data_IF_246016147561
#
_entry.id   IF_246016147561
#
_cell.length_a   1.000
_cell.length_b   1.000
_cell.length_c   1.000
_cell.angle_alpha   90.00
_cell.angle_beta   90.00
_cell.angle_gamma   90.00
#
_symmetry.space_group_name_H-M   'P 1'
#
loop_
_entity.id
_entity.type
_entity.pdbx_description
1 polymer ?
#
# COMPACT_ATOMS: atom_id res chain seq x y z
N UNK A 1 -24.92 -12.14 4.67
CA UNK A 1 -24.69 -10.34 4.49
C UNK A 1 -23.44 -10.23 4.12
N UNK A 2 -22.86 -9.76 3.19
CA UNK A 2 -21.90 -9.10 2.70
C UNK A 2 -22.00 -7.47 3.26
N UNK A 3 -20.93 -7.36 4.70
CA UNK A 3 -20.58 -6.08 4.82
C UNK A 3 -19.83 -5.56 3.94
N UNK A 4 -20.29 -4.38 3.09
CA UNK A 4 -19.96 -3.48 2.63
C UNK A 4 -19.00 -2.46 3.28
N UNK A 5 -17.44 -2.68 3.11
CA UNK A 5 -16.56 -2.06 3.72
C UNK A 5 -16.84 -0.73 2.26
N UNK A 6 -17.18 0.36 3.81
CA UNK A 6 -17.43 1.74 3.26
C UNK A 6 -15.59 2.08 3.51
N UNK A 7 -15.50 2.47 2.28
CA UNK A 7 -13.41 3.08 2.46
C UNK A 7 -14.32 4.69 2.79
N UNK A 8 -13.31 5.03 3.68
CA UNK A 8 -12.91 6.19 3.95
C UNK A 8 -11.67 7.00 3.58
N UNK A 9 -11.51 7.67 2.34
CA UNK A 9 -10.47 8.64 2.56
C UNK A 9 -10.15 9.29 3.86
N UNK A 10 -8.80 9.11 4.20
CA UNK A 10 -8.61 10.20 5.57
C UNK A 10 -7.72 11.17 5.19
N UNK A 11 -7.86 12.79 5.31
CA UNK A 11 -6.76 13.07 5.46
C UNK A 11 -5.59 13.25 5.88
N UNK A 12 -4.61 14.26 5.62
CA UNK A 12 -2.81 13.66 6.12
C UNK A 12 -2.90 13.96 7.51
N UNK A 13 -4.34 15.11 7.94
CA UNK A 13 -3.85 15.27 9.62
C UNK A 13 -4.78 13.89 10.34
N UNK A 14 -6.09 13.35 9.47
CA UNK A 14 -6.38 12.20 10.39
C UNK A 14 -5.67 11.18 10.37
N UNK A 15 -4.52 10.95 9.52
CA UNK A 15 -3.61 9.85 8.84
C UNK A 15 -2.92 9.70 10.16
N UNK A 16 -1.35 11.31 10.17
CA UNK A 16 -0.88 11.38 11.25
C UNK A 16 -1.59 11.30 12.91
N UNK A 17 -2.69 11.45 13.23
CA UNK A 17 -3.35 11.25 14.57
C UNK A 17 -3.72 9.71 14.66
N UNK A 18 -3.47 9.05 13.78
CA UNK A 18 -3.63 7.55 13.64
C UNK A 18 -2.50 6.90 13.77
N UNK A 19 -1.55 7.25 13.09
CA UNK A 19 -0.13 7.17 13.64
C UNK A 19 0.39 7.41 15.03
N UNK A 20 0.12 8.30 15.76
CA UNK A 20 1.05 9.07 16.91
C UNK A 20 0.00 8.67 17.81
N UNK A 21 -1.17 7.79 17.70
CA UNK A 21 -1.81 6.93 18.98
C UNK A 21 -1.91 5.21 18.40
N UNK A 22 -1.07 4.86 17.38
CA UNK A 22 -1.32 3.63 17.58
C UNK A 22 -0.47 3.08 18.45
N UNK A 23 -1.09 1.90 18.76
CA UNK A 23 -0.75 1.46 19.88
C UNK A 23 -0.35 -0.44 19.52
N UNK A 24 1.00 -0.61 19.32
CA UNK A 24 1.43 -1.76 18.96
C UNK A 24 0.60 -3.07 19.64
N UNK A 25 -0.17 -3.14 21.07
CA UNK A 25 -0.25 -4.17 21.96
C UNK A 25 -1.58 -4.37 21.80
N UNK A 26 -2.71 -3.56 21.03
CA UNK A 26 -3.65 -3.32 20.30
C UNK A 26 -3.77 -3.81 19.01
N UNK A 27 -2.36 -4.38 18.27
CA UNK A 27 -2.28 -4.15 16.99
C UNK A 27 -3.14 -6.35 17.00
N UNK A 28 -4.00 -6.84 15.95
CA UNK A 28 -4.55 -7.82 15.74
C UNK A 28 -3.37 -8.69 15.25
N UNK A 29 -3.26 -9.79 15.82
CA UNK A 29 -2.37 -10.77 14.93
C UNK A 29 -3.41 -11.48 13.81
N UNK A 30 -3.01 -11.37 12.85
CA UNK A 30 -3.67 -12.41 11.51
C UNK A 30 -3.74 -13.72 12.01
N UNK A 31 -5.12 -14.35 11.70
CA UNK A 31 -4.82 -15.52 11.56
C UNK A 31 -4.81 -16.46 10.81
N UNK A 32 -4.28 -17.99 11.23
CA UNK A 32 -3.68 -18.91 10.15
C UNK A 32 -3.99 -18.50 8.45
N UNK A 33 -5.45 -18.71 8.72
CA UNK A 33 -6.02 -18.71 7.29
C UNK A 33 -5.67 -17.05 6.50
N UNK A 34 -5.99 -16.06 7.42
CA UNK A 34 -5.38 -14.48 6.35
C UNK A 34 -3.93 -14.61 6.21
N UNK A 35 -3.07 -15.27 7.43
CA UNK A 35 -1.60 -15.17 7.26
C UNK A 35 -1.64 -15.90 5.47
N UNK A 36 -2.04 -17.22 5.16
CA UNK A 36 -1.81 -18.07 4.54
C UNK A 36 -2.01 -17.20 2.68
N UNK A 37 -3.37 -16.48 2.53
CA UNK A 37 -3.69 -15.65 1.84
C UNK A 37 -2.85 -14.96 1.50
N UNK A 38 -2.02 -14.06 2.34
CA UNK A 38 -1.52 -13.06 2.18
C UNK A 38 -0.01 -13.77 1.32
N UNK A 39 0.38 -15.32 2.19
CA UNK A 39 2.10 -15.80 1.40
C UNK A 39 1.41 -15.86 0.24
N UNK A 40 0.07 -16.35 -0.20
CA UNK A 40 -0.08 -16.96 -1.55
C UNK A 40 -0.43 -15.94 -2.43
N UNK A 41 -0.56 -14.33 -2.22
CA UNK A 41 -1.14 -13.64 -2.98
C UNK A 41 0.59 -13.28 -3.35
N UNK A 42 1.49 -13.00 -2.13
CA UNK A 42 3.15 -12.66 -2.09
C UNK A 42 3.71 -13.68 -3.26
N UNK A 43 3.20 -14.98 -3.44
CA UNK A 43 4.08 -15.86 -3.88
C UNK A 43 4.23 -15.03 -5.67
N UNK A 44 2.97 -14.35 -6.18
CA UNK A 44 2.74 -14.12 -7.39
C UNK A 44 3.25 -12.25 -7.39
N UNK A 45 3.57 -11.67 -6.42
CA UNK A 45 4.27 -10.34 -6.33
C UNK A 45 5.37 -10.95 -7.52
N UNK A 46 5.84 -9.51 -7.91
CA UNK A 46 6.63 -9.07 -9.00
C UNK A 46 7.53 -8.58 -7.79
N UNK A 47 8.80 -8.76 -7.34
CA UNK A 47 9.46 -8.66 -6.97
C UNK A 47 10.20 -7.86 -8.10
N UNK A 48 10.60 -6.68 -7.93
CA UNK A 48 10.91 -5.51 -8.43
C UNK A 48 12.17 -4.87 -7.93
N UNK A 49 13.48 -5.08 -8.23
CA UNK A 49 14.59 -4.82 -8.13
C UNK A 49 14.41 -3.57 -7.95
N UNK A 50 14.84 -2.67 -6.63
CA UNK A 50 14.85 -1.08 -6.60
C UNK A 50 16.34 -0.55 -6.56
N UNK A 51 16.85 -0.01 -7.74
CA UNK A 51 17.79 0.59 -7.82
C UNK A 51 18.00 2.06 -7.09
N UNK A 52 18.97 1.73 -5.96
CA UNK A 52 19.68 3.29 -5.20
C UNK A 52 19.60 4.02 -6.32
N UNK A 53 19.02 5.49 -6.85
CA UNK A 53 19.23 6.62 -6.93
C UNK A 53 20.19 7.26 -6.17
N UNK A 54 20.79 8.09 -6.78
CA UNK A 54 21.71 9.50 -5.88
C UNK A 54 20.71 10.30 -5.66
N UNK A 55 20.54 10.64 -4.47
CA UNK A 55 19.22 11.90 -4.44
C UNK A 55 20.02 13.36 -4.76
N UNK A 56 20.65 13.38 -5.85
CA UNK A 56 21.11 14.38 -7.11
C UNK A 56 21.19 14.04 -8.31
N UNK A 57 20.35 13.16 -8.92
CA UNK A 57 20.43 12.44 -10.05
C UNK A 57 18.53 13.04 -10.10
N UNK A 58 18.58 13.74 -11.20
CA UNK A 58 17.15 14.46 -11.48
C UNK A 58 17.00 13.54 -13.02
N UNK A 59 15.49 12.87 -12.64
CA UNK A 59 14.79 11.51 -13.19
C UNK A 59 13.51 12.24 -14.15
N UNK A 60 13.99 12.33 -15.16
CA UNK A 60 13.22 12.90 -16.05
C UNK A 60 11.58 11.75 -16.44
N UNK A 61 10.93 12.52 -15.47
CA UNK A 61 9.14 11.63 -15.69
C UNK A 61 8.69 12.00 -17.00
N UNK A 62 8.40 11.03 -17.75
CA UNK A 62 7.56 10.74 -19.31
C UNK A 62 6.17 10.86 -18.52
N UNK A 63 5.54 11.62 -18.78
CA UNK A 63 3.91 11.65 -18.62
C UNK A 63 3.64 10.71 -20.13
N UNK A 64 2.72 9.59 -19.60
CA UNK A 64 2.54 8.40 -20.81
C UNK A 64 1.38 9.02 -20.73
N UNK A 65 0.95 9.93 -21.52
CA UNK A 65 -0.86 10.13 -21.92
C UNK A 65 -1.42 8.92 -22.56
N UNK A 66 -2.49 8.34 -21.45
CA UNK A 66 -3.34 7.11 -21.67
C UNK A 66 -4.87 7.90 -22.74
N UNK A 67 -4.70 9.21 -23.53
CA UNK A 67 -5.62 9.46 -24.63
C UNK A 67 -6.30 8.21 -25.73
N UNK A 68 -5.06 7.42 -25.76
CA UNK A 68 -4.74 6.37 -27.31
C UNK A 68 -5.29 5.14 -26.86
N UNK A 69 -6.58 4.83 -25.77
CA UNK A 69 -7.08 3.77 -25.59
C UNK A 69 -8.59 4.01 -25.71
N UNK A 70 -9.38 3.85 -27.15
CA UNK A 70 -9.95 3.80 -27.28
C UNK A 70 -10.41 2.45 -28.62
#
# INVERSE_FOLDING_TARGET
>A
MNKKIKRKILTDAEYLELFENFDPAKWREGTPEELAEHRERAKNAVIVEIEEIDANDTVEIEEIDKSDER
#
